data_IF_017111671298
#
_entry.id   IF_017111671298
#
_cell.length_a   1.000
_cell.length_b   1.000
_cell.length_c   1.000
_cell.angle_alpha   90.00
_cell.angle_beta   90.00
_cell.angle_gamma   90.00
#
_symmetry.space_group_name_H-M   'P 1'
#
loop_
_entity.id
_entity.type
_entity.pdbx_description
1 polymer ?
#
# COMPACT_ATOMS: atom_id res chain seq x y z
N UNK A 1 10.64 -1.26 12.93
CA UNK A 1 10.84 -3.01 12.55
C UNK A 1 9.53 -3.27 11.53
N UNK A 2 9.20 -3.54 10.13
CA UNK A 2 8.34 -3.79 9.67
C UNK A 2 7.79 -5.14 9.97
N UNK A 3 6.67 -5.39 9.99
CA UNK A 3 5.96 -7.07 10.81
C UNK A 3 6.10 -7.58 9.56
N UNK A 4 5.75 -9.03 9.53
CA UNK A 4 5.71 -9.69 8.74
C UNK A 4 4.86 -9.38 7.47
N UNK A 5 4.93 -9.55 6.15
CA UNK A 5 4.49 -8.73 5.25
C UNK A 5 3.10 -9.60 5.02
N UNK A 6 1.80 -9.13 4.65
CA UNK A 6 0.67 -9.61 4.52
C UNK A 6 0.40 -10.18 3.43
N UNK A 7 1.15 -9.66 2.16
CA UNK A 7 1.76 -10.45 0.63
C UNK A 7 2.97 -10.19 0.65
N UNK A 8 3.56 -11.19 -0.24
CA UNK A 8 4.73 -11.28 -1.31
C UNK A 8 4.46 -11.86 -2.31
N UNK A 9 4.86 -11.19 -3.67
CA UNK A 9 4.46 -11.46 -4.31
C UNK A 9 5.30 -11.18 -5.65
N UNK A 10 5.43 -11.32 -7.47
CA UNK A 10 5.72 -10.55 -8.22
C UNK A 10 4.50 -9.45 -8.90
N UNK A 11 4.84 -9.10 -9.95
CA UNK A 11 4.41 -8.54 -10.90
C UNK A 11 5.33 -8.06 -12.10
N UNK A 12 4.92 -8.07 -13.99
CA UNK A 12 5.67 -7.67 -14.50
C UNK A 12 6.01 -6.35 -14.52
N UNK A 13 7.51 -5.80 -14.87
CA UNK A 13 7.17 -4.15 -15.11
C UNK A 13 6.84 -4.22 -16.47
N UNK A 14 5.92 -3.06 -16.40
CA UNK A 14 5.68 -2.08 -18.24
C UNK A 14 6.41 -1.92 -18.98
N UNK A 15 7.61 -2.10 -18.41
CA UNK A 15 9.04 -1.60 -19.44
C UNK A 15 8.91 -2.84 -20.33
N UNK A 16 8.87 -4.18 -20.27
CA UNK A 16 9.76 -5.41 -20.63
C UNK A 16 9.04 -6.81 -20.24
N UNK A 17 8.47 -6.47 -19.16
CA UNK A 17 8.02 -7.61 -18.52
C UNK A 17 8.76 -8.45 -17.63
N UNK A 18 9.87 -8.00 -16.74
CA UNK A 18 10.72 -8.36 -16.23
C UNK A 18 10.06 -8.18 -14.85
N UNK A 19 9.55 -9.75 -14.30
CA UNK A 19 9.71 -9.73 -12.86
C UNK A 19 10.61 -9.13 -11.80
N UNK A 20 9.35 -8.07 -11.21
CA UNK A 20 9.37 -7.20 -10.08
C UNK A 20 9.19 -7.87 -8.71
N UNK A 21 9.98 -8.34 -7.94
CA UNK A 21 9.59 -8.78 -6.25
C UNK A 21 8.98 -7.65 -5.38
N UNK A 22 7.94 -7.67 -4.94
CA UNK A 22 7.08 -6.58 -4.10
C UNK A 22 6.51 -7.30 -2.43
N UNK A 23 6.11 -6.53 -2.02
CA UNK A 23 5.43 -6.72 -0.33
C UNK A 23 4.69 -6.02 -0.08
N UNK A 24 3.40 -6.02 0.22
CA UNK A 24 2.31 -4.83 0.59
C UNK A 24 1.99 -5.88 2.37
N UNK A 25 2.40 -4.88 3.06
CA UNK A 25 1.78 -4.14 4.70
C UNK A 25 0.61 -4.06 4.93
N UNK A 26 -0.13 -4.47 5.79
CA UNK A 26 -1.74 -3.54 6.03
C UNK A 26 -1.35 -3.41 7.54
N UNK A 27 -2.20 -2.19 7.57
CA UNK A 27 -2.39 -1.24 8.70
C UNK A 27 -3.09 -2.24 10.00
N UNK A 28 -2.84 -1.89 11.42
CA UNK A 28 -3.35 -2.76 12.58
C UNK A 28 -4.85 -2.26 11.95
N UNK A 29 -5.79 -1.31 11.38
CA UNK A 29 -7.06 -0.80 11.17
C UNK A 29 -7.39 -1.96 10.04
N UNK A 30 -6.76 -2.50 9.56
CA UNK A 30 -7.27 -4.14 8.90
C UNK A 30 -7.16 -5.42 9.41
N UNK A 31 -6.67 -5.00 10.25
CA UNK A 31 -6.06 -6.07 11.24
C UNK A 31 -7.67 -7.20 11.84
N UNK A 32 -7.64 -8.15 12.29
CA UNK A 32 -8.59 -9.26 12.94
C UNK A 32 -9.61 -8.66 14.30
N UNK A 33 -8.23 -8.02 14.90
CA UNK A 33 -8.72 -7.77 16.29
C UNK A 33 -8.87 -6.10 16.42
N UNK A 34 -9.37 -5.69 15.53
CA UNK A 34 -9.20 -4.29 15.41
C UNK A 34 -10.40 -3.67 15.95
N UNK A 35 -10.41 -3.37 17.08
CA UNK A 35 -11.09 -1.95 17.94
C UNK A 35 -10.68 -0.14 17.46
N UNK A 36 -9.64 -0.35 16.38
CA UNK A 36 -9.41 0.63 15.76
C UNK A 36 -10.81 1.55 14.95
N UNK A 37 -10.34 2.37 14.77
CA UNK A 37 -11.41 2.76 13.81
C UNK A 37 -11.45 2.31 12.29
N UNK A 38 -12.14 2.32 11.41
CA UNK A 38 -11.68 2.20 9.83
C UNK A 38 -10.80 2.49 9.02
N UNK A 39 -9.76 1.13 8.41
CA UNK A 39 -8.90 2.13 7.63
C UNK A 39 -9.57 2.98 6.84
N UNK A 40 -8.69 3.60 6.58
CA UNK A 40 -9.37 5.36 4.96
C UNK A 40 -9.08 5.44 4.43
N UNK A 41 -7.92 3.73 3.68
CA UNK A 41 -7.60 3.52 2.39
C UNK A 41 -6.59 4.49 1.98
N UNK A 42 -5.71 5.36 3.39
CA UNK A 42 -4.58 5.73 2.97
C UNK A 42 -3.46 4.99 2.55
N UNK A 43 -2.39 4.84 1.55
CA UNK A 43 -1.41 4.04 1.01
C UNK A 43 -0.26 5.28 0.71
N UNK A 44 1.02 3.86 1.16
CA UNK A 44 2.42 4.66 0.79
C UNK A 44 2.89 3.34 -0.33
N UNK A 45 4.13 4.01 -0.86
CA UNK A 45 4.87 3.15 -1.69
C UNK A 45 6.45 3.87 -1.71
N UNK A 46 7.44 2.47 -1.10
CA UNK A 46 8.69 3.31 -1.03
C UNK A 46 9.32 2.64 -1.92
N UNK A 47 10.47 3.50 -2.34
CA UNK A 47 11.89 2.54 -3.40
C UNK A 47 12.87 2.63 -2.56
N UNK A 48 13.47 1.33 -2.71
CA UNK A 48 14.67 1.63 -1.94
C UNK A 48 16.07 2.23 -2.77
N UNK A 49 17.48 1.98 -1.95
CA UNK A 49 18.73 2.72 -2.81
C UNK A 49 19.24 1.92 -3.75
N UNK A 50 20.23 1.97 -4.31
CA UNK A 50 21.15 1.82 -5.52
C UNK A 50 21.31 0.32 -5.42
N UNK A 51 20.76 -0.59 -5.70
CA UNK A 51 20.58 -1.60 -5.81
C UNK A 51 22.11 -2.12 -5.86
N UNK A 52 22.78 -2.01 -7.05
CA UNK A 52 24.04 -2.45 -7.63
C UNK A 52 25.58 -2.08 -6.22
N UNK A 53 25.17 -1.51 -4.70
CA UNK A 53 25.69 -1.16 -3.48
C UNK A 53 24.71 -1.32 -2.73
N UNK A 54 23.96 -2.58 -2.48
CA UNK A 54 23.24 -3.78 -2.16
C UNK A 54 21.95 -3.30 -1.85
N UNK A 55 21.46 -2.34 -2.25
CA UNK A 55 20.03 -1.53 -1.82
C UNK A 55 19.01 -2.75 -2.08
N UNK A 56 18.07 -2.85 -1.35
CA UNK A 56 17.10 -3.58 -1.51
C UNK A 56 15.63 -3.21 -0.41
N UNK A 57 14.58 -3.80 -1.11
CA UNK A 57 13.69 -3.44 0.03
C UNK A 57 13.82 -3.77 1.64
N UNK A 58 14.77 -4.93 1.78
CA UNK A 58 15.13 -4.52 3.30
C UNK A 58 16.23 -3.59 3.71
N UNK A 59 16.52 -2.61 3.27
CA UNK A 59 17.48 -1.84 3.51
C UNK A 59 16.79 -1.14 4.68
N UNK A 60 17.40 -0.85 5.83
CA UNK A 60 17.36 -0.59 6.93
C UNK A 60 16.34 0.83 6.93
N UNK A 61 16.47 1.78 6.58
CA UNK A 61 15.93 3.21 6.36
C UNK A 61 14.69 2.90 5.70
N UNK A 62 14.24 2.20 4.71
CA UNK A 62 13.19 1.86 4.04
C UNK A 62 12.18 0.88 5.11
N UNK A 63 12.84 0.20 5.81
CA UNK A 63 12.37 -0.83 6.59
C UNK A 63 11.81 0.13 8.02
N UNK A 64 12.69 0.95 8.25
CA UNK A 64 11.96 2.26 9.75
C UNK A 64 11.34 2.99 9.24
N UNK A 65 11.48 3.72 8.50
CA UNK A 65 10.30 4.31 7.54
C UNK A 65 8.89 3.95 7.30
N UNK A 66 9.27 2.91 6.93
CA UNK A 66 7.67 2.14 6.01
C UNK A 66 7.15 1.48 7.43
N UNK A 67 7.93 1.24 8.30
CA UNK A 67 7.13 0.82 9.99
C UNK A 67 6.41 2.02 10.59
N UNK A 68 7.15 3.29 10.42
CA UNK A 68 6.58 4.78 10.47
C UNK A 68 5.15 5.19 10.25
N UNK A 69 5.08 4.68 8.93
CA UNK A 69 4.05 5.25 7.92
C UNK A 69 3.03 4.05 8.14
N UNK A 70 3.48 2.88 7.94
CA UNK A 70 2.59 1.87 8.23
C UNK A 70 1.96 1.96 10.42
N UNK A 71 2.30 2.69 11.17
CA UNK A 71 1.55 3.05 12.63
C UNK A 71 1.16 3.86 12.27
N UNK A 72 1.18 4.98 11.44
CA UNK A 72 0.48 5.98 11.24
C UNK A 72 -1.25 5.90 10.17
N UNK A 73 -1.33 4.47 10.04
CA UNK A 73 -2.65 3.79 9.67
C UNK A 73 -2.42 3.92 7.90
N UNK A 74 -1.20 3.44 7.49
CA UNK A 74 -0.89 3.74 5.84
C UNK A 74 -1.00 1.85 5.75
N UNK A 75 -1.47 1.64 4.51
CA UNK A 75 -0.83 0.65 3.76
C UNK A 75 0.26 0.52 3.22
N UNK A 76 1.36 -0.50 3.24
CA UNK A 76 2.53 0.28 2.65
C UNK A 76 3.03 -0.78 1.60
N UNK A 77 3.20 -0.36 0.32
CA UNK A 77 3.97 -1.12 -0.55
C UNK A 77 5.94 -0.80 -0.56
N UNK A 78 6.32 -2.35 -0.77
CA UNK A 78 7.45 -2.15 -0.93
C UNK A 78 8.11 -3.34 -2.35
N UNK A 79 9.01 -2.54 -2.86
CA UNK A 79 9.59 -3.60 -3.93
C UNK A 79 10.91 -3.62 -3.92
N UNK A 80 11.81 -4.42 -4.73
CA UNK A 80 12.86 -4.47 -5.22
C UNK A 80 12.72 -4.28 -6.56
N UNK A 81 13.95 -2.97 -7.51
CA UNK A 81 14.06 -2.64 -8.60
C UNK A 81 14.73 -4.01 -9.36
N UNK A 82 14.77 -3.93 -10.39
CA UNK A 82 15.29 -4.67 -11.36
C UNK A 82 16.49 -5.01 -10.96
N UNK A 83 17.40 -6.36 -10.99
CA UNK A 83 18.45 -6.79 -10.33
C UNK A 83 19.05 -6.45 -8.79
N UNK A 84 17.82 -6.29 -7.99
CA UNK A 84 17.97 -5.86 -6.80
C UNK A 84 17.18 -7.70 -6.35
N UNK A 85 17.96 -8.29 -5.29
CA UNK A 85 17.49 -9.67 -4.54
C UNK A 85 16.64 -10.21 -5.43
N UNK A 86 15.57 -10.41 -5.43
CA UNK A 86 14.68 -11.71 -5.95
C UNK A 86 14.39 -11.37 -7.37
N UNK A 87 14.36 -9.38 -7.62
CA UNK A 87 13.89 -9.38 -9.06
C UNK A 87 14.93 -9.31 -9.94
N UNK A 88 14.14 -9.96 -11.02
CA UNK A 88 15.10 -10.52 -12.14
C UNK A 88 15.47 -8.81 -13.08
N UNK A 89 16.30 -9.13 -13.84
CA UNK A 89 17.10 -8.39 -14.90
C UNK A 89 18.26 -7.70 -14.69
N UNK A 90 18.79 -6.54 -14.82
CA UNK A 90 19.71 -5.70 -13.95
C UNK A 90 19.64 -4.77 -13.96
N UNK A 91 19.92 -3.44 -13.11
CA UNK A 91 20.15 -2.06 -13.19
C UNK A 91 20.61 -1.34 -13.97
N UNK A 92 19.77 -0.08 -14.39
CA UNK A 92 20.41 0.32 -16.04
C UNK A 92 21.24 1.83 -15.55
N UNK A 93 21.69 1.80 -16.81
CA UNK A 93 22.44 3.21 -16.33
C UNK A 93 21.60 4.25 -16.39
N UNK A 94 20.68 4.13 -17.21
CA UNK A 94 19.80 5.66 -17.67
C UNK A 94 18.44 6.28 -16.57
N UNK A 95 18.43 4.52 -15.58
CA UNK A 95 17.16 4.74 -14.34
C UNK A 95 15.65 4.92 -15.32
N UNK A 96 15.48 5.03 -16.66
CA UNK A 96 14.82 4.28 -17.58
C UNK A 96 13.82 3.10 -17.32
N UNK A 97 14.60 2.13 -17.30
CA UNK A 97 13.73 1.18 -16.87
C UNK A 97 13.17 0.71 -15.35
N UNK A 98 13.86 1.43 -14.04
CA UNK A 98 13.62 1.51 -12.97
C UNK A 98 12.77 2.50 -12.90
N UNK A 99 12.81 3.60 -13.90
CA UNK A 99 11.11 4.50 -13.48
C UNK A 99 10.12 3.71 -13.86
N UNK A 100 9.69 2.74 -14.83
CA UNK A 100 8.95 2.06 -15.73
C UNK A 100 8.53 1.12 -14.35
N UNK A 101 9.42 0.19 -13.38
CA UNK A 101 9.02 -0.61 -12.63
C UNK A 101 8.39 -0.17 -11.27
N UNK A 102 8.52 1.28 -11.31
CA UNK A 102 7.97 2.12 -9.79
C UNK A 102 6.43 2.41 -10.44
N UNK A 103 6.51 2.66 -11.90
CA UNK A 103 5.18 3.06 -12.39
C UNK A 103 4.47 1.40 -12.22
N UNK A 104 5.09 0.22 -12.57
CA UNK A 104 4.23 -0.97 -12.68
C UNK A 104 3.42 -0.98 -10.91
N UNK A 105 4.37 -0.64 -9.96
CA UNK A 105 4.21 -0.75 -8.42
C UNK A 105 3.28 0.16 -8.12
N UNK A 106 3.12 1.26 -8.50
CA UNK A 106 2.59 2.48 -8.17
C UNK A 106 0.99 2.59 -8.46
N UNK A 107 1.16 1.81 -9.82
CA UNK A 107 -0.22 1.57 -10.56
C UNK A 107 -1.08 0.17 -9.78
N UNK A 108 0.09 -0.52 -9.31
CA UNK A 108 -0.59 -1.85 -8.94
C UNK A 108 -1.07 -1.86 -7.67
N UNK A 109 -0.58 -0.97 -6.72
CA UNK A 109 -1.17 -0.62 -5.47
C UNK A 109 -2.42 0.67 -5.28
N UNK A 110 -2.01 1.39 -6.45
CA UNK A 110 -3.36 2.40 -6.77
C UNK A 110 -4.71 1.42 -7.24
N UNK A 111 -4.67 0.12 -8.03
CA UNK A 111 -5.89 -0.87 -8.12
C UNK A 111 -5.84 -1.43 -6.98
N UNK A 112 -4.85 -1.69 -6.59
CA UNK A 112 -5.10 -2.96 -5.21
C UNK A 112 -6.22 -2.24 -3.88
N UNK A 113 -5.65 -1.20 -3.74
CA UNK A 113 -6.34 -0.31 -2.83
C UNK A 113 -8.17 -0.01 -3.18
N UNK A 114 -7.83 0.13 -4.36
CA UNK A 114 -8.96 0.18 -4.90
C UNK A 114 -10.25 -0.74 -4.61
N UNK A 115 -9.46 -1.92 -5.16
CA UNK A 115 -10.32 -3.61 -4.60
C UNK A 115 -10.56 -3.74 -3.62
N UNK A 116 -9.57 -3.49 -2.82
CA UNK A 116 -9.11 -3.81 -0.82
C UNK A 116 -10.65 -3.03 -0.22
N UNK A 117 -11.63 -3.76 -0.22
CA UNK A 117 -13.27 -3.28 0.59
C UNK A 117 -13.41 -4.67 1.07
N UNK A 118 -12.83 -4.81 2.46
CA UNK A 118 -13.26 -6.46 3.27
C UNK A 118 -14.58 -6.25 3.91
N UNK A 119 -14.94 -4.95 4.16
CA UNK A 119 -16.16 -4.72 5.23
C UNK A 119 -17.31 -4.01 4.40
N UNK A 120 -16.96 -4.16 2.94
CA UNK A 120 -18.52 -3.88 2.45
C UNK A 120 -18.88 -5.39 2.01
N UNK A 121 -19.83 -5.38 2.40
CA UNK A 121 -20.78 -6.64 1.81
C UNK A 121 -21.66 -7.36 3.27
N UNK A 122 -21.52 -6.28 4.38
CA UNK A 122 -22.15 -7.07 5.78
C UNK A 122 -23.25 -6.96 6.25
N UNK A 123 -23.60 -6.39 5.25
CA UNK A 123 -25.22 -5.52 5.63
C UNK A 123 -26.14 -5.54 4.34
N UNK A 124 -26.10 -6.73 3.15
CA UNK A 124 -26.84 -6.81 2.72
C UNK A 124 -27.61 -8.58 2.18
N UNK A 125 -27.24 -9.21 3.37
CA UNK A 125 -27.35 -10.91 3.20
C UNK A 125 -28.01 -11.07 4.85
N UNK A 126 -29.02 -10.76 4.97
CA UNK A 126 -30.43 -11.51 5.87
C UNK A 126 -31.34 -10.60 5.72
N UNK A 127 -32.12 -11.24 4.85
CA UNK A 127 -33.77 -11.21 4.94
C UNK A 127 -34.24 -12.37 4.27
N UNK A 128 -34.28 -13.58 3.80
CA UNK A 128 -34.85 -14.17 3.01
C UNK A 128 -35.90 -15.00 4.36
N UNK A 129 -37.26 -14.59 5.00
CA UNK A 129 -38.12 -15.51 5.08
C UNK A 129 -38.91 -14.90 6.17
N UNK A 130 -40.05 -14.08 5.30
CA UNK A 130 -41.64 -14.79 5.98
C UNK A 130 -42.00 -13.23 4.98
N UNK A 131 -43.59 -14.24 4.88
CA UNK A 131 -44.59 -13.38 3.71
C UNK A 131 -45.18 -12.16 4.38
N UNK A 132 -46.07 -11.47 4.21
CA UNK A 132 -46.34 -10.16 4.06
C UNK A 132 -47.22 -9.84 4.23
N UNK A 133 -47.87 -8.61 5.26
CA UNK A 133 -48.90 -7.80 5.41
C UNK A 133 -48.27 -6.24 4.92
N UNK A 134 -49.00 -6.26 4.04
CA UNK A 134 -49.32 -4.29 3.44
C UNK A 134 -49.41 -3.62 4.69
N UNK A 135 -48.79 -2.34 4.15
CA UNK A 135 -49.16 -1.12 4.84
C UNK A 135 -48.61 -0.10 3.57
N UNK A 136 -49.49 0.72 2.67
CA UNK A 136 -48.78 1.42 1.48
C UNK A 136 -48.79 2.84 2.47
N UNK A 137 -48.48 3.66 2.52
CA UNK A 137 -48.00 5.31 2.84
C UNK A 137 -46.44 5.64 3.32
N UNK A 138 -45.66 5.25 3.35
CA UNK A 138 -44.54 6.29 3.08
C UNK A 138 -43.52 6.15 2.09
N UNK A 139 -43.61 6.76 1.32
CA UNK A 139 -42.54 6.54 -0.12
C UNK A 139 -42.12 8.00 0.25
N UNK A 140 -40.46 8.46 0.89
CA UNK A 140 -39.74 9.07 0.55
C UNK A 140 -39.00 9.09 2.19
N UNK A 141 -37.99 7.88 2.02
CA UNK A 141 -36.38 8.32 3.15
C UNK A 141 -35.27 7.00 2.23
N UNK A 142 -35.31 7.16 1.14
CA UNK A 142 -33.96 6.19 1.30
C UNK A 142 -32.35 6.71 1.47
N UNK A 143 -32.49 6.36 2.43
CA UNK A 143 -31.11 6.66 2.77
C UNK A 143 -29.99 5.86 1.97
N UNK A 144 -29.69 6.91 1.07
CA UNK A 144 -27.90 7.03 0.46
C UNK A 144 -27.18 6.99 0.82
N UNK A 145 -26.93 5.40 1.01
CA UNK A 145 -25.33 4.93 2.02
C UNK A 145 -24.50 5.96 1.56
N UNK A 146 -24.28 6.96 2.66
CA UNK A 146 -23.30 7.85 2.48
C UNK A 146 -22.07 7.44 1.61
N UNK A 147 -21.87 7.54 0.64
CA UNK A 147 -20.86 8.21 -0.17
C UNK A 147 -20.09 8.96 -0.02
N UNK A 148 -19.90 9.17 1.13
CA UNK A 148 -18.35 10.39 1.80
C UNK A 148 -17.42 9.84 1.13
N UNK A 149 -17.38 10.63 -0.25
CA UNK A 149 -16.17 10.18 -1.17
C UNK A 149 -14.81 10.77 -0.83
N UNK A 150 -14.50 9.92 0.36
CA UNK A 150 -13.01 10.90 1.01
C UNK A 150 -11.84 10.00 0.12
N UNK A 151 -11.04 11.32 -0.94
CA UNK A 151 -10.33 11.01 -1.66
C UNK A 151 -9.25 10.58 -0.67
N UNK A 152 -8.54 9.07 -0.88
CA UNK A 152 -7.41 8.56 -0.08
C UNK A 152 -6.07 8.79 -0.73
N UNK A 153 -5.60 8.98 0.36
CA UNK A 153 -4.03 9.66 -0.25
C UNK A 153 -2.97 8.58 -0.48
N UNK A 154 -2.12 8.35 -1.56
CA UNK A 154 -1.27 7.60 -2.22
C UNK A 154 0.52 8.13 -1.86
N UNK A 155 0.73 8.12 -0.83
CA UNK A 155 2.46 8.58 -0.39
C UNK A 155 3.82 8.07 -1.62
N UNK A 156 4.07 8.39 -2.77
CA UNK A 156 5.38 7.93 -3.19
C UNK A 156 6.33 8.67 -3.15
N UNK A 157 7.34 7.68 -2.53
CA UNK A 157 8.98 7.94 -1.77
C UNK A 157 9.73 7.14 -2.36
N UNK A 158 10.86 7.59 -1.42
CA UNK A 158 11.87 6.60 -1.84
C UNK A 158 12.89 6.94 -0.85
N UNK A 159 14.28 6.45 -1.03
CA UNK A 159 15.52 6.72 -0.02
C UNK A 159 16.98 6.61 -0.86
N UNK A 160 17.46 7.87 -1.18
CA UNK A 160 19.11 7.27 -1.71
C UNK A 160 18.46 7.60 -3.57
N UNK A 161 18.75 6.32 -4.37
CA UNK A 161 18.22 6.29 -5.65
C UNK A 161 16.77 5.97 -5.59
N UNK A 162 16.18 5.35 -4.90
CA UNK A 162 14.70 5.15 -4.68
C UNK A 162 14.29 7.21 -4.79
N UNK A 163 14.57 7.59 -4.05
CA UNK A 163 14.64 9.08 -3.99
C UNK A 163 14.82 9.64 -5.80
N UNK A 164 16.00 9.71 -6.09
CA UNK A 164 16.20 10.28 -7.35
C UNK A 164 15.13 9.52 -8.42
N UNK A 165 14.52 8.29 -8.47
CA UNK A 165 13.49 7.79 -9.60
C UNK A 165 12.03 8.71 -9.02
N UNK A 166 11.81 8.71 -7.79
CA UNK A 166 10.68 9.16 -7.28
C UNK A 166 10.80 10.32 -7.84
N UNK A 167 11.57 11.16 -8.14
CA UNK A 167 11.51 12.73 -8.60
C UNK A 167 11.27 12.54 -10.14
N UNK A 168 11.96 11.85 -10.40
CA UNK A 168 12.07 12.05 -12.25
C UNK A 168 10.53 10.73 -12.30
N UNK A 169 9.61 10.57 -11.77
CA UNK A 169 7.99 10.08 -12.20
C UNK A 169 7.57 10.98 -13.15
N UNK A 170 6.61 10.58 -13.71
CA UNK A 170 5.67 11.52 -13.70
C UNK A 170 4.26 11.60 -13.15
N UNK A 171 3.72 12.65 -13.13
CA UNK A 171 2.21 12.79 -12.74
C UNK A 171 1.96 11.72 -12.08
N UNK A 172 0.54 10.98 -11.55
CA UNK A 172 0.31 9.87 -11.21
C UNK A 172 -0.78 9.74 -12.48
N UNK A 173 -1.86 10.57 -12.60
CA UNK A 173 -2.56 10.91 -13.96
C UNK A 173 -1.72 10.24 -14.98
N UNK A 174 -0.45 10.49 -15.78
CA UNK A 174 0.09 10.21 -16.46
C UNK A 174 0.49 8.62 -16.42
N UNK A 175 1.10 8.01 -15.04
CA UNK A 175 1.26 6.52 -14.79
C UNK A 175 -0.29 5.57 -14.77
N UNK A 176 -1.20 5.85 -14.77
CA UNK A 176 -2.16 5.38 -14.48
C UNK A 176 -3.07 5.22 -16.00
N UNK A 177 -2.97 6.13 -16.70
CA UNK A 177 -3.52 6.51 -18.45
C UNK A 177 -3.67 5.03 -18.61
N UNK A 178 -2.46 4.32 -19.03
CA UNK A 178 -1.78 3.70 -19.51
C UNK A 178 -2.72 2.04 -19.08
N UNK A 179 -3.76 2.01 -17.85
CA UNK A 179 -4.10 0.83 -17.16
C UNK A 179 -5.40 1.37 -17.02
N UNK A 180 -5.45 2.36 -17.58
CA UNK A 180 -7.45 2.48 -17.68
C UNK A 180 -8.19 1.74 -18.68
N UNK A 181 -7.85 1.23 -19.68
CA UNK A 181 -7.95 0.52 -20.73
C UNK A 181 -7.14 -0.33 -21.57
N UNK A 182 -6.36 -1.14 -21.04
CA UNK A 182 -5.30 -1.97 -21.20
C UNK A 182 -5.46 -3.09 -22.29
N UNK A 183 -4.59 -3.24 -23.87
CA UNK A 183 -4.69 -4.50 -23.95
C UNK A 183 -4.70 -6.26 -23.22
N UNK A 184 -5.51 -7.16 -23.09
CA UNK A 184 -6.03 -7.87 -22.76
C UNK A 184 -4.61 -8.89 -22.09
N UNK A 185 -3.60 -8.96 -23.15
CA UNK A 185 -2.15 -9.34 -23.65
C UNK A 185 -1.23 -8.58 -23.05
N UNK A 186 -1.29 -6.81 -22.32
CA UNK A 186 -0.28 -6.33 -22.38
C UNK A 186 0.56 -6.47 -20.73
N UNK A 187 1.67 -6.21 -20.11
CA UNK A 187 1.82 -6.40 -18.93
C UNK A 187 0.72 -5.47 -17.92
N UNK A 188 0.48 -4.22 -18.52
CA UNK A 188 -0.92 -3.22 -17.46
C UNK A 188 -2.01 -3.83 -17.22
N UNK A 189 -2.12 -4.86 -18.61
CA UNK A 189 -3.50 -5.91 -17.90
C UNK A 189 -3.28 -6.55 -16.89
N UNK A 190 -1.98 -7.91 -16.74
CA UNK A 190 -1.85 -8.48 -15.96
C UNK A 190 -1.76 -7.72 -14.51
N UNK A 191 -1.02 -6.53 -14.60
CA UNK A 191 -0.78 -5.32 -13.39
C UNK A 191 -2.47 -5.55 -12.40
N UNK A 192 -3.03 -5.36 -13.42
CA UNK A 192 -4.42 -4.75 -13.09
C UNK A 192 -5.11 -5.64 -12.58
N UNK A 193 -5.41 -7.29 -13.40
CA UNK A 193 -5.80 -8.29 -12.72
C UNK A 193 -5.12 -8.69 -11.75
N UNK A 194 -3.70 -8.92 -12.01
CA UNK A 194 -3.45 -9.47 -10.29
C UNK A 194 -3.25 -8.16 -9.29
N UNK A 195 -3.98 -6.99 -9.21
CA UNK A 195 -4.09 -6.17 -7.83
C UNK A 195 -5.04 -6.62 -8.11
N UNK A 196 -6.67 -6.64 -8.71
CA UNK A 196 -7.92 -6.98 -8.22
C UNK A 196 -7.86 -8.49 -7.64
N UNK A 197 -7.25 -9.70 -8.09
CA UNK A 197 -7.13 -11.07 -7.29
C UNK A 197 -6.43 -11.04 -6.53
N UNK A 198 -5.59 -10.53 -5.96
CA UNK A 198 -4.84 -10.79 -4.68
C UNK A 198 -5.51 -9.48 -3.69
N UNK A 199 -5.98 -8.56 -3.77
CA UNK A 199 -7.25 -7.65 -3.47
C UNK A 199 -8.49 -8.66 -2.92
N UNK A 200 -9.08 -9.16 -3.46
CA UNK A 200 -10.10 -10.40 -3.34
C UNK A 200 -9.94 -11.03 -2.56
N UNK A 201 -8.61 -12.17 -2.79
CA UNK A 201 -7.82 -12.46 -1.53
C UNK A 201 -7.81 -12.48 -0.24
N UNK A 202 -7.07 -11.00 -0.11
CA UNK A 202 -7.33 -10.60 1.16
C UNK A 202 -8.85 -9.82 1.87
N UNK A 203 -9.49 -9.39 0.94
CA UNK A 203 -11.18 -9.38 1.31
C UNK A 203 -11.74 -10.45 2.00
N UNK A 204 -11.70 -11.83 1.70
CA UNK A 204 -11.84 -12.76 2.16
C UNK A 204 -10.98 -13.35 3.25
N UNK A 205 -9.99 -13.41 3.24
CA UNK A 205 -8.97 -13.86 4.34
C UNK A 205 -9.24 -12.68 5.60
N UNK A 206 -9.59 -11.49 5.90
CA UNK A 206 -9.46 -10.62 6.89
C UNK A 206 -11.20 -10.69 7.00
N UNK A 207 -12.14 -10.95 6.48
CA UNK A 207 -13.38 -11.32 6.84
C UNK A 207 -13.23 -12.33 7.46
N UNK A 208 -12.80 -13.56 7.12
CA UNK A 208 -13.04 -14.65 7.65
C UNK A 208 -11.83 -14.38 8.90
N UNK A 209 -11.30 -14.20 9.22
CA UNK A 209 -10.32 -13.81 10.54
C UNK A 209 -11.08 -13.60 11.05
N UNK A 210 -12.03 -12.14 11.10
CA UNK A 210 -12.67 -11.50 12.26
C UNK A 210 -13.66 -12.28 12.74
N UNK A 211 -14.40 -12.57 11.26
CA UNK A 211 -15.57 -13.57 11.70
C UNK A 211 -15.47 -14.65 12.85
N UNK A 212 -13.74 -15.44 12.77
CA UNK A 212 -13.50 -16.16 13.70
C UNK A 212 -13.06 -15.85 15.33
N UNK A 213 -12.38 -14.92 15.02
CA UNK A 213 -12.33 -14.08 15.99
C UNK A 213 -13.76 -13.36 16.96
N UNK A 214 -14.35 -13.12 16.64
CA UNK A 214 -15.59 -12.33 16.85
C UNK A 214 -16.64 -13.71 17.71
N UNK A 215 -16.31 -15.08 17.22
CA UNK A 215 -17.38 -16.35 17.31
C UNK A 215 -16.27 -16.49 18.61
N UNK A 216 -15.62 -16.98 18.54
CA UNK A 216 -14.20 -16.98 20.10
C UNK A 216 -14.64 -16.00 20.92
N UNK A 217 -15.45 -14.79 20.67
CA UNK A 217 -15.28 -13.85 21.74
C UNK A 217 -16.34 -14.22 22.85
N UNK A 218 -17.56 -14.26 21.75
CA UNK A 218 -19.16 -14.50 21.68
C UNK A 218 -19.07 -16.01 22.97
N UNK A 219 -18.46 -16.75 22.86
CA UNK A 219 -18.48 -17.97 23.66
C UNK A 219 -17.53 -17.79 24.51
N UNK A 220 -16.95 -16.70 24.62
CA UNK A 220 -16.06 -16.44 26.04
C UNK A 220 -16.84 -15.39 27.06
N UNK A 221 -18.01 -14.80 26.28
CA UNK A 221 -18.68 -13.44 27.15
C UNK A 221 -19.48 -14.50 28.23
N UNK A 222 -19.36 -14.49 29.70
CA UNK A 222 -20.32 -15.30 30.47
C UNK A 222 -21.55 -14.66 30.16
N UNK A 223 -22.05 -15.91 30.29
CA UNK A 223 -23.37 -15.65 29.99
C UNK A 223 -23.92 -14.94 31.18
N UNK A 224 -24.85 -13.94 31.52
CA UNK A 224 -25.48 -13.38 32.67
C UNK A 224 -26.16 -14.75 33.38
N UNK A 225 -25.49 -15.37 34.12
CA UNK A 225 -26.90 -16.17 34.89
C UNK A 225 -26.99 -15.20 36.26
N UNK A 226 -28.31 -15.19 35.69
CA UNK A 226 -29.23 -14.43 36.82
C UNK A 226 -28.81 -14.75 38.07
N UNK A 227 -28.78 -13.60 39.16
CA UNK A 227 -28.75 -13.69 40.57
C UNK A 227 -30.05 -14.53 41.08
N UNK A 228 -30.03 -15.64 41.43
CA UNK A 228 -31.20 -15.67 42.21
C UNK A 228 -30.72 -14.90 43.76
N UNK A 229 -31.63 -14.10 43.72
CA UNK A 229 -31.97 -13.67 45.60
C UNK A 229 -32.49 -14.65 45.68
N UNK A 230 -32.14 -15.60 46.24
CA UNK A 230 -32.80 -16.73 47.59
C UNK A 230 -32.16 -15.72 48.77
N UNK A 231 -33.16 -15.02 49.44
CA UNK A 231 -33.05 -14.94 50.74
C UNK A 231 -33.02 -15.98 51.86
N UNK A 232 -32.35 -16.63 52.59
CA UNK A 232 -32.45 -17.23 53.97
C UNK A 232 -31.52 -16.86 55.11
N UNK A 233 -32.12 -16.58 56.30
CA UNK A 233 -31.76 -16.15 57.04
C UNK A 233 -31.16 -17.01 58.56
N UNK A 234 -29.96 -17.75 58.62
CA UNK A 234 -29.93 -18.39 60.24
C UNK A 234 -28.08 -18.49 59.91
N UNK A 235 -27.83 -18.16 61.00
CA UNK A 235 -26.94 -18.44 61.97
C UNK A 235 -25.34 -18.77 62.12
N UNK A 236 -24.83 -17.96 62.87
CA UNK A 236 -23.39 -17.46 62.93
C UNK A 236 -22.71 -18.48 63.31
N UNK A 237 -21.13 -18.71 62.86
CA UNK A 237 -20.21 -19.36 64.41
C UNK A 237 -18.85 -18.90 63.08
N UNK A 238 -17.57 -18.62 64.09
CA UNK A 238 -16.70 -18.54 63.24
C UNK A 238 -15.79 -19.26 63.45
N UNK A 239 -14.45 -19.33 62.22
CA UNK A 239 -13.20 -19.68 62.44
C UNK A 239 -12.75 -20.06 61.16
N UNK A 240 -11.01 -19.03 61.14
CA UNK A 240 -10.30 -19.67 60.67
C UNK A 240 -9.75 -19.53 59.21
N UNK A 241 -9.30 -17.70 59.07
CA UNK A 241 -8.02 -17.87 57.91
C UNK A 241 -7.27 -19.32 57.37
N UNK A 242 -7.01 -19.40 56.30
CA UNK A 242 -5.46 -19.70 55.79
C UNK A 242 -5.51 -18.87 54.72
N UNK A 243 -4.38 -18.15 54.10
CA UNK A 243 -3.51 -17.68 53.59
C UNK A 243 -3.24 -18.51 52.29
N UNK A 244 -3.35 -18.34 51.34
CA UNK A 244 -2.85 -18.70 49.80
C UNK A 244 -3.57 -17.86 48.57
N UNK A 245 -2.58 -16.97 48.31
CA UNK A 245 -1.26 -17.04 47.29
C UNK A 245 -2.19 -17.37 45.93
N UNK A 246 -2.06 -16.39 45.36
CA UNK A 246 -1.38 -16.50 43.47
C UNK A 246 -1.99 -17.60 42.74
N UNK A 247 -2.97 -17.52 42.49
CA UNK A 247 -3.28 -18.62 40.92
C UNK A 247 -3.96 -18.28 39.95
N UNK A 248 -4.30 -16.81 39.66
CA UNK A 248 -5.19 -16.81 38.65
C UNK A 248 -4.82 -16.18 37.47
N UNK A 249 -3.41 -15.48 37.79
CA UNK A 249 -2.38 -15.03 36.65
C UNK A 249 -1.75 -16.05 35.64
N UNK A 250 -1.82 -17.60 35.95
CA UNK A 250 -0.83 -18.42 34.96
C UNK A 250 -2.02 -19.01 34.22
N UNK A 251 -3.42 -18.70 34.31
CA UNK A 251 -4.83 -19.47 33.42
C UNK A 251 -5.01 -18.35 32.46
N UNK A 252 -4.69 -17.35 32.69
CA UNK A 252 -5.26 -16.16 31.28
C UNK A 252 -4.21 -16.24 30.67
N UNK A 253 -2.81 -16.43 30.97
CA UNK A 253 -1.53 -16.78 30.01
C UNK A 253 -1.16 -17.99 28.90
N UNK A 254 -2.14 -18.99 29.78
CA UNK A 254 -1.86 -20.11 28.22
C UNK A 254 -3.18 -19.94 27.69
N UNK A 255 -4.51 -19.74 27.86
CA UNK A 255 -5.52 -19.55 27.16
C UNK A 255 -5.21 -18.62 25.41
N UNK A 256 -4.45 -17.40 26.49
CA UNK A 256 -4.26 -16.51 25.06
C UNK A 256 -3.19 -17.57 24.29
N UNK A 257 -2.20 -18.14 24.35
CA UNK A 257 -1.18 -18.69 23.64
C UNK A 257 -2.25 -19.76 22.79
N UNK A 258 -2.82 -20.78 23.51
CA UNK A 258 -3.73 -21.27 22.61
C UNK A 258 -4.96 -21.18 21.51
N UNK A 259 -4.84 -19.87 21.70
CA UNK A 259 -6.24 -18.96 20.85
C UNK A 259 -5.30 -18.70 20.14
N UNK A 260 -4.09 -18.19 19.99
CA UNK A 260 -2.55 -17.53 18.93
C UNK A 260 -2.80 -18.65 18.06
N UNK A 261 -2.35 -19.58 18.53
CA UNK A 261 -2.20 -21.02 17.79
C UNK A 261 -3.38 -21.98 17.17
N UNK A 262 -4.45 -21.85 17.43
CA UNK A 262 -5.70 -21.87 16.66
C UNK A 262 -5.90 -20.94 15.68
N UNK A 263 -5.61 -19.41 15.88
CA UNK A 263 -5.32 -18.20 14.89
C UNK A 263 -4.63 -18.51 13.83
N UNK A 264 -3.26 -18.88 14.12
CA UNK A 264 -2.29 -19.39 13.14
C UNK A 264 -2.82 -20.56 12.36
N UNK A 265 -2.85 -21.06 13.29
CA UNK A 265 -3.62 -22.58 12.16
C UNK A 265 -4.77 -22.25 11.24
N UNK A 266 -5.93 -21.49 11.43
CA UNK A 266 -7.02 -21.41 10.66
C UNK A 266 -6.10 -20.26 9.49
N UNK A 267 -5.55 -19.18 10.09
CA UNK A 267 -4.75 -18.68 8.83
C UNK A 267 -4.02 -19.12 7.84
N UNK A 268 -3.06 -20.58 8.54
CA UNK A 268 -2.34 -20.87 7.92
C UNK A 268 -3.01 -21.93 6.74
N UNK A 269 -4.17 -22.39 7.22
CA UNK A 269 -5.18 -23.29 6.21
C UNK A 269 -5.76 -22.30 5.50
N UNK A 270 -6.24 -21.54 5.88
CA UNK A 270 -6.67 -20.21 4.55
C UNK A 270 -5.62 -20.15 3.67
N UNK A 271 -4.35 -19.81 3.98
CA UNK A 271 -3.38 -19.11 3.28
C UNK A 271 -3.07 -21.04 2.27
N UNK A 272 -3.23 -21.95 2.93
CA UNK A 272 -2.86 -23.05 2.12
C UNK A 272 -4.07 -23.36 0.87
N UNK A 273 -5.26 -23.29 1.40
CA UNK A 273 -6.44 -23.96 0.50
C UNK A 273 -6.36 -22.92 -0.67
N UNK A 274 -6.21 -21.35 -0.03
CA UNK A 274 -6.35 -20.63 -1.47
C UNK A 274 -4.88 -20.39 -2.12
N UNK A 275 -3.92 -21.17 -1.71
CA UNK A 275 -2.51 -21.37 -2.94
C UNK A 275 -2.79 -22.11 -3.83
N UNK A 276 -3.50 -23.70 -3.15
CA UNK A 276 -3.95 -24.60 -3.56
C UNK A 276 -4.84 -24.22 -4.82
N UNK A 277 -5.58 -23.59 -4.82
CA UNK A 277 -6.81 -23.49 -5.77
C UNK A 277 -6.21 -22.82 -6.54
N UNK A 278 -4.90 -21.26 -6.48
CA UNK A 278 -3.93 -21.55 -7.78
C UNK A 278 -3.05 -21.75 -8.62
N UNK A 279 -2.62 -23.15 -7.91
CA UNK A 279 -2.00 -23.79 -8.76
C UNK A 279 -2.49 -25.37 -9.76
N UNK A 280 -4.29 -25.50 -9.22
CA UNK A 280 -4.98 -26.01 -10.39
C UNK A 280 -5.52 -25.10 -11.41
N UNK A 281 -5.14 -23.69 -11.61
CA UNK A 281 -5.64 -23.44 -12.94
C UNK A 281 -4.28 -22.87 -13.39
N UNK A 282 -2.89 -22.93 -13.45
CA UNK A 282 -1.57 -22.94 -13.99
C UNK A 282 -1.06 -23.77 -14.69
N UNK A 283 -1.89 -25.76 -14.73
CA UNK A 283 -1.01 -26.22 -15.08
C UNK A 283 -2.45 -26.80 -16.08
N UNK A 284 -2.20 -26.55 -17.21
CA UNK A 284 -2.54 -26.98 -18.64
C UNK A 284 -1.48 -26.37 -19.80
N UNK A 285 -0.16 -26.79 -19.41
CA UNK A 285 0.25 -26.58 -20.62
C UNK A 285 1.64 -27.85 -20.91
N UNK A 286 0.16 -28.64 -21.61
CA UNK A 286 0.32 -30.38 -22.55
C UNK A 286 2.29 -30.46 -22.78
N UNK A 287 2.73 -30.91 -21.86
CA UNK A 287 4.42 -31.80 -22.47
C UNK A 287 3.76 -32.48 -24.03
N UNK A 288 4.35 -32.26 -24.37
CA UNK A 288 4.75 -32.94 -26.17
C UNK A 288 5.68 -33.57 -26.08
N UNK A 289 5.40 -34.88 -26.47
CA UNK A 289 6.15 -36.06 -26.61
C UNK A 289 7.27 -35.88 -27.89
N UNK A 290 8.56 -35.87 -27.76
CA UNK A 290 9.48 -35.76 -29.11
C UNK A 290 9.55 -36.87 -29.56
N UNK A 291 8.95 -36.97 -30.98
CA UNK A 291 9.16 -38.68 -31.43
C UNK A 291 10.15 -37.85 -32.75
N UNK A 292 11.31 -38.60 -33.10
CA UNK A 292 11.93 -38.57 -34.23
C UNK A 292 11.38 -39.27 -35.26
N UNK A 293 11.33 -38.47 -36.36
CA UNK A 293 10.61 -39.33 -37.74
C UNK A 293 10.93 -38.55 -39.09
N UNK A 294 11.24 -38.38 -39.83
CA UNK A 294 11.60 -38.14 -40.78
C UNK A 294 10.73 -38.01 -41.85
N UNK A 295 10.24 -36.88 -42.92
CA UNK A 295 9.11 -37.01 -43.52
C UNK A 295 8.75 -35.92 -44.31
N UNK A 296 8.76 -35.51 -45.38
CA UNK A 296 8.84 -34.52 -46.35
C UNK A 296 7.01 -34.56 -46.50
N UNK A 297 6.43 -33.37 -46.47
CA UNK A 297 5.18 -33.22 -47.12
C UNK A 297 4.95 -31.96 -46.31
N UNK A 298 4.48 -31.02 -47.80
CA UNK A 298 3.43 -29.59 -47.79
C UNK A 298 2.86 -29.14 -46.55
N UNK A 299 3.88 -27.74 -46.50
CA UNK A 299 3.69 -26.43 -45.54
C UNK A 299 2.43 -26.19 -46.20
N UNK A 300 0.96 -26.65 -45.15
CA UNK A 300 -0.55 -25.85 -45.61
C UNK A 300 -0.22 -24.92 -43.99
N UNK A 301 -0.25 -23.83 -44.74
CA UNK A 301 -0.37 -22.15 -43.89
C UNK A 301 -1.80 -22.45 -43.25
N UNK A 302 -1.31 -23.58 -41.64
CA UNK A 302 -2.67 -22.84 -40.57
C UNK A 302 -2.41 -21.57 -40.22
N UNK A 303 -3.28 -20.71 -40.91
CA UNK A 303 -3.96 -19.06 -40.45
C UNK A 303 -4.12 -19.22 -39.00
N UNK A 304 -2.76 -19.20 -37.94
CA UNK A 304 -3.18 -19.08 -36.43
C UNK A 304 -4.35 -17.76 -36.67
N UNK A 305 -5.30 -18.28 -36.23
CA UNK A 305 -6.18 -16.90 -35.21
C UNK A 305 -5.56 -16.49 -34.19
N UNK A 306 -5.12 -15.12 -34.55
CA UNK A 306 -4.73 -14.46 -33.86
C UNK A 306 -5.87 -13.65 -33.16
N UNK A 307 -5.62 -14.24 -31.47
CA UNK A 307 -7.14 -14.09 -30.71
C UNK A 307 -7.19 -12.08 -30.61
N UNK A 308 -8.29 -12.31 -30.67
CA UNK A 308 -9.09 -10.87 -30.82
C UNK A 308 -8.41 -10.23 -29.90
N UNK A 309 -7.80 -9.44 -30.12
CA UNK A 309 -7.06 -7.89 -28.93
C UNK A 309 -8.18 -7.14 -27.94
N UNK A 310 -8.49 -8.17 -27.13
CA UNK A 310 -9.87 -7.49 -26.46
C UNK A 310 -9.03 -6.30 -25.05
N UNK A 311 -9.72 -5.36 -24.89
CA UNK A 311 -9.66 -4.62 -24.31
C UNK A 311 -9.97 -4.80 -22.75
N UNK A 312 -9.37 -4.37 -21.63
CA UNK A 312 -10.08 -4.39 -20.16
C UNK A 312 -10.93 -3.30 -20.23
N UNK A 313 -12.23 -3.41 -19.57
CA UNK A 313 -12.96 -2.45 -19.44
C UNK A 313 -12.44 -1.34 -18.71
N UNK A 314 -12.82 -0.40 -18.63
CA UNK A 314 -12.40 1.25 -17.91
C UNK A 314 -13.36 0.87 -16.40
N UNK A 315 -12.49 0.79 -15.40
CA UNK A 315 -12.98 0.63 -13.89
C UNK A 315 -13.98 1.34 -13.52
N UNK A 316 -15.10 1.57 -13.29
CA UNK A 316 -16.03 2.35 -13.27
C UNK A 316 -16.02 2.56 -11.26
N UNK A 317 -16.38 3.67 -11.19
CA UNK A 317 -15.59 4.23 -9.63
C UNK A 317 -14.26 4.21 -9.38
N UNK A 318 -13.17 4.33 -10.52
CA UNK A 318 -12.03 4.30 -10.09
C UNK A 318 -11.73 5.54 -10.18
N UNK A 319 -11.51 6.39 -8.99
CA UNK A 319 -10.77 7.75 -8.83
C UNK A 319 -9.66 7.48 -8.41
N UNK A 320 -8.47 8.04 -9.51
CA UNK A 320 -6.90 7.93 -8.79
C UNK A 320 -6.88 8.63 -7.17
N UNK A 321 -6.35 8.16 -6.48
CA UNK A 321 -5.86 8.55 -5.30
C UNK A 321 -5.45 10.29 -5.18
N UNK A 322 -5.32 10.36 -4.38
CA UNK A 322 -4.79 11.98 -4.23
C UNK A 322 -3.14 11.97 -3.81
N UNK A 323 -2.31 12.50 -4.06
CA UNK A 323 -0.70 12.20 -4.11
C UNK A 323 0.08 13.13 -2.87
N UNK A 324 1.03 12.16 -2.62
CA UNK A 324 2.06 13.42 -1.80
C UNK A 324 3.44 12.39 -2.29
N UNK A 325 4.64 13.02 -2.12
CA UNK A 325 5.92 12.90 -1.97
C UNK A 325 6.80 12.67 -0.74
N UNK A 326 7.39 11.71 -0.50
CA UNK A 326 8.43 11.62 0.53
C UNK A 326 9.82 11.50 -0.24
N UNK A 327 10.61 12.42 0.08
CA UNK A 327 12.16 11.97 -0.56
C UNK A 327 12.95 12.06 0.56
N UNK A 328 13.58 10.78 0.63
CA UNK A 328 14.50 10.86 1.62
C UNK A 328 16.22 10.97 1.17
N UNK A 329 16.79 12.16 1.43
CA UNK A 329 18.55 12.05 0.73
C UNK A 329 18.33 11.90 -0.76
N UNK A 330 18.14 12.81 -1.07
CA UNK A 330 17.26 13.47 -2.74
C UNK A 330 18.80 13.64 -3.12
N UNK A 331 19.24 12.84 -4.16
CA UNK A 331 20.19 13.02 -4.96
C UNK A 331 19.86 14.43 -6.23
N UNK A 332 20.24 15.68 -5.58
CA UNK A 332 19.83 16.62 -7.05
C UNK A 332 21.26 16.42 -7.98
N UNK A 333 20.77 16.76 -9.26
CA UNK A 333 21.98 16.97 -10.03
C UNK A 333 22.31 15.73 -10.81
N UNK A 334 22.14 14.36 -10.37
CA UNK A 334 22.38 12.97 -10.92
C UNK A 334 21.59 12.48 -11.90
N UNK A 335 20.10 13.21 -11.63
CA UNK A 335 18.54 13.33 -12.65
C UNK A 335 19.23 13.78 -13.97
N UNK A 336 19.80 15.67 -14.28
CA UNK A 336 20.01 15.71 -15.41
C UNK A 336 21.37 15.07 -16.18
N UNK A 337 22.21 14.36 -15.26
CA UNK A 337 23.71 14.08 -16.07
C UNK A 337 23.35 12.65 -16.69
N UNK A 338 22.57 11.78 -15.80
CA UNK A 338 21.99 10.62 -16.32
C UNK A 338 20.73 10.06 -17.38
N UNK A 339 20.48 11.12 -17.26
CA UNK A 339 19.43 11.46 -18.29
C UNK A 339 19.66 12.30 -19.51
N UNK A 340 20.60 13.26 -19.48
CA UNK A 340 20.91 13.37 -20.96
C UNK A 340 22.67 13.30 -20.53
N UNK A 341 22.60 12.01 -21.56
CA UNK A 341 23.72 11.56 -22.27
C UNK A 341 24.36 13.12 -23.02
N UNK A 342 24.20 14.12 -22.63
CA UNK A 342 24.28 15.48 -23.36
C UNK A 342 25.45 15.78 -22.83
N UNK A 343 26.91 15.56 -22.72
CA UNK A 343 28.16 16.27 -23.26
C UNK A 343 28.10 17.31 -23.23
N UNK A 344 26.93 18.40 -23.30
CA UNK A 344 26.86 19.76 -23.73
C UNK A 344 27.25 20.63 -22.39
N UNK A 345 28.56 21.71 -22.35
CA UNK A 345 28.76 22.05 -21.54
C UNK A 345 27.70 23.31 -20.18
N UNK A 346 27.50 23.32 -19.64
CA UNK A 346 26.30 23.68 -18.36
C UNK A 346 26.19 24.78 -18.34
N UNK A 347 27.09 25.75 -19.67
CA UNK A 347 26.53 27.21 -19.64
C UNK A 347 25.75 27.96 -20.64
N UNK A 348 25.13 26.89 -20.92
CA UNK A 348 23.76 27.38 -21.47
C UNK A 348 22.84 26.77 -21.49
N UNK A 349 22.74 25.80 -20.56
CA UNK A 349 20.94 25.63 -19.78
C UNK A 349 20.67 26.97 -18.67
N UNK A 350 20.11 27.65 -19.86
CA UNK A 350 19.02 28.88 -18.96
C UNK A 350 18.47 27.93 -17.96
N UNK A 351 18.41 28.43 -16.35
CA UNK A 351 17.55 27.85 -15.61
C UNK A 351 15.95 27.97 -15.47
N UNK A 352 15.87 26.39 -16.34
CA UNK A 352 14.54 26.17 -16.41
C UNK A 352 13.50 26.30 -15.10
N UNK A 353 12.27 27.20 -15.09
CA UNK A 353 11.37 27.13 -14.18
C UNK A 353 11.11 25.90 -13.83
N UNK A 354 10.85 25.30 -12.21
CA UNK A 354 10.41 23.97 -12.30
C UNK A 354 9.26 23.48 -12.53
N UNK A 355 8.49 24.48 -12.76
CA UNK A 355 7.04 24.21 -13.35
C UNK A 355 6.75 24.09 -15.04
N UNK A 356 8.23 24.26 -15.76
CA UNK A 356 8.10 23.96 -17.17
C UNK A 356 8.34 22.34 -17.26
N UNK A 357 8.98 21.22 -16.29
CA UNK A 357 9.48 19.91 -15.82
C UNK A 357 8.51 19.35 -15.41
N UNK A 358 7.26 18.55 -16.18
CA UNK A 358 6.52 17.90 -15.40
C UNK A 358 7.07 17.05 -14.38
N UNK A 359 8.35 16.45 -13.95
CA UNK A 359 8.48 15.82 -12.83
C UNK A 359 9.32 16.41 -11.32
N UNK A 360 8.98 17.69 -11.95
CA UNK A 360 9.32 18.99 -10.77
C UNK A 360 8.44 19.51 -10.69
N UNK A 361 7.44 19.65 -11.38
CA UNK A 361 6.06 20.22 -11.13
C UNK A 361 5.39 19.68 -10.55
N UNK A 362 5.07 18.52 -10.32
CA UNK A 362 3.87 17.70 -9.55
C UNK A 362 4.79 17.48 -8.07
N UNK A 363 6.00 18.14 -7.86
CA UNK A 363 6.62 18.20 -6.45
C UNK A 363 6.25 19.52 -5.59
N UNK A 364 6.15 20.30 -6.55
CA UNK A 364 5.65 21.88 -6.15
C UNK A 364 4.53 21.49 -6.11
N UNK A 365 3.51 21.08 -6.53
CA UNK A 365 1.63 21.08 -7.05
C UNK A 365 1.33 20.27 -5.88
N UNK A 366 2.05 19.14 -5.48
CA UNK A 366 1.45 18.28 -4.45
C UNK A 366 1.78 18.26 -3.10
N UNK A 367 1.80 17.64 -1.97
CA UNK A 367 2.47 17.59 -0.60
C UNK A 367 3.67 16.83 -0.68
N UNK A 368 4.95 17.67 -0.41
CA UNK A 368 6.14 16.95 -0.82
C UNK A 368 7.18 17.60 0.69
N UNK A 369 7.32 16.38 0.65
CA UNK A 369 8.76 16.88 2.33
C UNK A 369 9.68 15.87 1.07
N UNK A 370 11.05 16.68 1.46
CA UNK A 370 12.14 16.34 0.94
C UNK A 370 12.90 16.34 2.30
N UNK A 371 13.98 15.34 2.92
CA UNK A 371 14.47 15.27 4.13
C UNK A 371 16.08 14.99 3.69
N UNK A 372 17.49 15.91 4.05
CA UNK A 372 18.49 15.69 3.53
C UNK A 372 19.41 15.68 4.70
N UNK A 373 20.48 15.43 5.20
CA UNK A 373 21.20 15.68 5.90
C UNK A 373 22.32 16.76 5.13
N UNK A 374 23.18 17.70 6.02
CA UNK A 374 24.18 18.48 5.53
C UNK A 374 25.64 17.65 5.95
N UNK A 375 25.57 16.75 6.20
CA UNK A 375 26.96 15.79 6.42
C UNK A 375 27.07 14.56 5.56
N UNK A 376 25.67 14.96 4.23
CA UNK A 376 25.47 13.77 3.25
C UNK A 376 26.98 13.57 2.11
N UNK A 377 27.95 12.88 1.88
CA UNK A 377 29.23 12.26 1.44
C UNK A 377 28.66 12.70 0.00
N UNK A 378 27.55 12.02 -0.49
CA UNK A 378 26.58 11.62 -1.99
C UNK A 378 26.54 12.97 -2.59
N UNK A 379 26.25 14.10 -1.88
CA UNK A 379 24.97 14.96 -1.91
C UNK A 379 25.90 16.68 -1.73
N UNK A 380 26.06 17.27 -2.47
CA UNK A 380 26.96 18.41 -1.94
C UNK A 380 26.10 19.11 -1.85
N UNK A 381 26.75 19.53 0.42
CA UNK A 381 24.77 20.39 0.54
C UNK A 381 24.25 21.88 0.27
N UNK A 382 25.51 22.14 -1.06
CA UNK A 382 24.81 23.94 -1.50
C UNK A 382 24.13 23.31 -2.65
N UNK A 383 24.56 22.55 -3.19
CA UNK A 383 23.21 21.72 -4.02
C UNK A 383 22.10 21.21 -3.98
N UNK A 384 21.79 20.62 -2.53
CA UNK A 384 20.83 20.44 -2.56
C UNK A 384 19.69 21.57 -1.64
N UNK A 385 20.56 22.28 -0.88
CA UNK A 385 20.04 23.76 -0.86
C UNK A 385 19.40 24.60 -1.96
N UNK A 386 20.19 24.74 -2.80
CA UNK A 386 19.99 25.55 -4.44
C UNK A 386 18.63 24.70 -4.82
N UNK A 387 18.72 23.12 -5.20
CA UNK A 387 17.24 22.83 -5.41
C UNK A 387 16.44 23.13 -4.81
N UNK A 388 16.27 22.87 -3.16
CA UNK A 388 15.60 22.98 -2.15
C UNK A 388 15.26 24.29 -2.53
N UNK A 389 15.64 25.19 -2.70
CA UNK A 389 15.37 27.19 -2.74
C UNK A 389 14.59 27.12 -4.22
N UNK A 390 14.87 26.40 -4.95
CA UNK A 390 14.26 26.86 -6.40
C UNK A 390 12.92 26.11 -6.02
N UNK A 391 12.26 24.92 -5.54
CA UNK A 391 11.32 24.09 -5.93
C UNK A 391 10.22 25.51 -4.55
N UNK A 392 10.53 25.42 -3.19
CA UNK A 392 10.38 26.30 -2.40
C UNK A 392 9.66 27.59 -2.81
N UNK A 393 10.42 28.32 -3.43
CA UNK A 393 10.02 29.34 -4.38
C UNK A 393 9.20 29.63 -5.31
N UNK A 394 8.97 28.58 -5.84
CA UNK A 394 7.61 28.51 -6.69
C UNK A 394 6.45 28.86 -6.55
N UNK A 395 5.69 29.32 -7.24
CA UNK A 395 4.20 29.81 -7.08
C UNK A 395 3.45 28.76 -6.56
N UNK A 396 2.94 29.01 -5.47
CA UNK A 396 2.09 27.92 -5.14
C UNK A 396 2.48 26.14 -4.43
N UNK A 397 3.86 26.67 -4.61
CA UNK A 397 4.71 24.98 -4.01
C UNK A 397 3.97 24.95 -2.47
N UNK A 398 3.81 23.42 -2.46
CA UNK A 398 3.80 22.70 -1.55
C UNK A 398 4.39 21.94 -1.21
N UNK A 399 5.75 22.15 -1.25
CA UNK A 399 7.34 21.47 -1.36
C UNK A 399 7.78 21.97 0.03
N UNK A 400 8.18 21.36 0.50
CA UNK A 400 8.70 21.40 2.14
C UNK A 400 10.11 20.62 1.68
N UNK A 401 11.18 21.29 2.34
CA UNK A 401 12.43 20.46 3.08
C UNK A 401 12.81 20.48 4.08
N UNK A 402 13.74 19.97 4.80
CA UNK A 402 14.18 19.89 6.09
C UNK A 402 15.90 19.45 5.67
N UNK A 403 16.33 20.66 6.41
CA UNK A 403 17.88 19.76 5.99
C UNK A 403 18.43 19.63 7.68
N UNK A 404 18.80 18.21 8.24
CA UNK A 404 19.21 17.78 9.12
C UNK A 404 20.24 18.32 9.45
N UNK A 405 20.85 18.16 10.58
CA UNK A 405 22.19 18.75 11.00
C UNK A 405 22.95 17.22 11.48
N UNK A 406 24.03 17.38 11.07
CA UNK A 406 25.01 16.26 11.10
C UNK A 406 24.43 14.57 10.67
N UNK A 407 23.41 14.64 10.20
CA UNK A 407 22.83 12.94 9.34
C UNK A 407 23.85 13.47 7.69
N UNK A 408 24.36 11.67 7.87
CA UNK A 408 25.10 11.33 6.88
C UNK A 408 24.16 10.80 5.67
N UNK A 409 24.70 10.54 4.87
CA UNK A 409 23.79 9.74 3.64
C UNK A 409 22.79 8.56 3.99
N UNK A 410 23.29 7.79 5.27
CA UNK A 410 22.93 6.29 5.63
C UNK A 410 21.89 6.71 7.00
N UNK A 411 21.94 7.86 7.42
CA UNK A 411 21.17 8.03 8.76
C UNK A 411 22.16 6.99 9.93
N UNK A 412 22.95 6.96 10.48
CA UNK A 412 23.42 6.27 10.99
C UNK A 412 24.27 7.17 12.02
N UNK A 413 24.34 8.31 12.52
CA UNK A 413 24.34 9.09 13.09
C UNK A 413 23.27 9.63 14.62
N UNK A 414 23.57 9.24 15.57
CA UNK A 414 23.06 9.25 16.72
C UNK A 414 21.74 10.53 16.92
N UNK A 415 20.40 10.10 16.76
CA UNK A 415 19.11 10.86 16.71
C UNK A 415 19.22 11.26 15.47
N UNK A 416 19.90 11.14 14.93
CA UNK A 416 19.53 11.65 13.18
C UNK A 416 17.81 11.15 12.85
N UNK A 417 18.11 9.66 12.67
CA UNK A 417 17.37 8.47 12.53
C UNK A 417 15.91 9.17 12.94
N UNK A 418 16.06 9.18 14.58
CA UNK A 418 14.56 9.60 15.04
C UNK A 418 13.80 10.73 14.48
N UNK A 419 14.88 11.63 14.17
CA UNK A 419 14.55 13.06 13.77
C UNK A 419 13.73 13.14 12.42
N UNK A 420 14.30 11.86 11.43
CA UNK A 420 13.79 11.94 10.13
C UNK A 420 12.47 10.95 10.41
N UNK A 421 12.28 9.80 11.59
CA UNK A 421 10.79 9.42 11.58
C UNK A 421 9.77 10.59 12.01
N UNK A 422 10.13 11.36 13.01
CA UNK A 422 9.30 12.29 13.55
C UNK A 422 8.68 13.43 12.29
N UNK A 423 9.66 13.87 11.62
CA UNK A 423 9.62 14.75 10.05
C UNK A 423 8.76 13.68 9.24
N UNK A 424 9.36 12.37 8.65
CA UNK A 424 8.04 11.91 7.86
C UNK A 424 6.52 11.12 8.73
N UNK A 425 6.51 10.83 9.97
CA UNK A 425 5.52 10.55 10.98
C UNK A 425 4.44 11.95 11.39
N UNK A 426 5.19 13.31 11.12
CA UNK A 426 4.55 14.74 11.19
C UNK A 426 3.61 14.78 9.74
N UNK A 427 4.49 14.62 8.76
CA UNK A 427 4.28 15.02 7.36
C UNK A 427 2.99 13.99 6.77
N UNK A 428 2.98 12.78 7.17
CA UNK A 428 2.15 11.56 6.56
C UNK A 428 0.80 11.82 7.50
N UNK A 429 1.02 11.91 9.15
CA UNK A 429 -0.43 12.34 9.78
C UNK A 429 -1.17 14.06 9.15
N UNK A 430 -0.41 14.95 8.92
CA UNK A 430 -0.85 16.34 8.38
C UNK A 430 -1.71 16.35 7.24
N UNK A 431 -0.99 15.26 6.27
CA UNK A 431 -2.14 14.57 4.81
C UNK A 431 -3.35 14.40 5.46
N UNK A 432 -3.30 13.37 6.62
CA UNK A 432 -4.68 13.00 6.80
C UNK A 432 -5.99 14.23 7.44
N UNK A 433 -4.95 15.12 8.47
CA UNK A 433 -6.09 15.98 8.56
C UNK A 433 -6.52 17.02 7.71
N UNK A 434 -5.47 17.51 6.81
CA UNK A 434 -5.83 18.60 5.74
C UNK A 434 -7.11 17.56 4.69
N UNK A 435 -7.61 16.33 4.63
CA UNK A 435 -7.93 15.87 4.20
C UNK A 435 -9.35 16.06 4.64
N UNK A 436 -9.59 15.58 6.18
CA UNK A 436 -10.76 15.52 7.17
C UNK A 436 -11.27 16.75 7.11
N UNK A 437 -10.23 18.00 7.40
CA UNK A 437 -10.87 19.68 7.27
C UNK A 437 -11.26 19.88 5.65
N UNK A 438 -11.14 19.42 4.83
CA UNK A 438 -11.42 20.03 3.13
C UNK A 438 -12.78 18.95 3.33
N UNK A 439 -12.74 18.12 3.66
CA UNK A 439 -14.29 16.77 3.73
C UNK A 439 -15.61 17.80 4.15
N UNK A 440 -15.28 18.17 5.74
CA UNK A 440 -16.04 18.94 6.55
C UNK A 440 -16.32 20.26 5.87
N UNK A 441 -15.00 21.06 5.47
CA UNK A 441 -16.03 22.18 4.62
C UNK A 441 -17.06 22.22 3.61
N UNK A 442 -16.93 20.95 3.10
CA UNK A 442 -17.48 20.66 1.49
C UNK A 442 -18.93 20.08 2.17
N UNK A 443 -19.12 19.70 3.02
CA UNK A 443 -20.65 19.01 3.21
C UNK A 443 -21.10 20.38 3.78
N UNK A 444 -21.04 21.06 4.44
CA UNK A 444 -21.36 22.78 5.15
C UNK A 444 -21.59 23.45 4.18
N UNK A 445 -21.23 23.30 2.82
CA UNK A 445 -21.49 24.73 1.47
C UNK A 445 -22.47 24.09 0.49
N UNK A 446 -22.52 22.23 0.79
CA UNK A 446 -23.97 21.89 0.26
C UNK A 446 -25.31 22.11 0.57
N UNK A 447 -25.29 22.06 2.15
CA UNK A 447 -26.62 22.52 2.92
C UNK A 447 -26.94 24.35 2.65
N UNK A 448 -26.26 25.04 2.58
CA UNK A 448 -26.59 26.29 2.63
C UNK A 448 -26.97 26.91 1.20
N UNK A 449 -27.21 26.18 -0.12
CA UNK A 449 -27.67 26.39 -0.95
C UNK A 449 -29.32 25.54 -1.48
N UNK A 450 -29.56 25.47 -0.85
CA UNK A 450 -31.10 24.40 -0.64
C UNK A 450 -32.16 25.49 0.21
N UNK A 451 -31.53 26.33 0.97
CA UNK A 451 -32.58 27.37 1.80
C UNK A 451 -32.83 28.62 0.88
#
# INVERSE_FOLDING_TARGET
MLPEPALTFTIPSVHDGVPLDCRIYHPPSLGASSRASPWKRHAAVLAHPYAPLGGSFDDPVVDIVGARMLSEGYLLGTFNFRGASHSAGKTSWTSRPERSDFQSVIAFLAYYIHHLQPFQGAGAATEEGDEPTRNLDDAASGESADKSDHKHVLVVGGYSYGSLITAQLPPLEAILKPFASPSSASNEAQIRLRAASLAEQQNTLIRLTREALQAINAKRSPSKRGVRVGGDEGAMSPRRRPSSTDGSSRRSRSVSRELEEKLHELVAKTKSNLHHRHLSSETTLEKVPEENGDGSLAVEKRRTHEPAEGRLPRLEGFEGPQQAYVLISPIPGLASHLVTMRLLPNALSRARRPEEDPAEAKLVRQPTLAVHGDADMFVLPYKAREWVARLASAQHSRFQAVEVPTAGHFWTEEGVLDKLLDLVGEFVRGLVADHEEAAEDGADHVDAIDH
#
